data_IF_375670436092
#
_entry.id   IF_375670436092
#
_cell.length_a   1.000
_cell.length_b   1.000
_cell.length_c   1.000
_cell.angle_alpha   90.00
_cell.angle_beta   90.00
_cell.angle_gamma   90.00
#
_symmetry.space_group_name_H-M   'P 1'
#
loop_
_entity.id
_entity.type
_entity.pdbx_description
1 polymer ?
#
# COMPACT_ATOMS: atom_id res chain seq x y z
N UNK A 1 5.88 -34.29 19.27
CA UNK A 1 6.76 -33.44 18.59
C UNK A 1 5.84 -32.38 17.69
N UNK A 2 5.85 -31.31 18.13
CA UNK A 2 4.82 -30.52 17.17
C UNK A 2 5.70 -29.98 16.04
N UNK A 3 5.36 -30.77 15.02
CA UNK A 3 5.57 -29.97 13.33
C UNK A 3 5.41 -28.07 13.53
N UNK A 4 6.20 -27.62 13.66
CA UNK A 4 6.03 -26.02 13.88
C UNK A 4 5.67 -25.67 12.18
N UNK A 5 4.23 -25.73 12.30
CA UNK A 5 3.60 -24.67 10.57
C UNK A 5 4.86 -24.04 10.16
N UNK A 6 5.45 -24.51 8.85
CA UNK A 6 6.02 -23.01 7.89
C UNK A 6 5.18 -22.06 8.19
N UNK A 7 5.53 -20.40 8.60
CA UNK A 7 4.78 -19.31 8.63
C UNK A 7 4.55 -19.13 7.37
N UNK A 8 3.50 -18.94 7.21
CA UNK A 8 2.56 -19.35 6.01
C UNK A 8 2.55 -17.51 5.62
N UNK A 9 3.07 -17.84 4.49
CA UNK A 9 4.15 -16.22 3.99
C UNK A 9 2.36 -15.69 3.19
N UNK A 10 2.21 -14.63 3.39
CA UNK A 10 0.82 -13.75 3.35
C UNK A 10 1.17 -13.38 1.97
N UNK A 11 -0.39 -13.25 1.28
CA UNK A 11 -0.42 -13.34 -0.24
C UNK A 11 -0.65 -11.53 -0.32
N UNK A 12 -0.11 -10.66 -0.88
CA UNK A 12 -0.18 -9.54 -1.43
C UNK A 12 -1.35 -8.96 -2.28
N UNK A 13 -1.88 -8.35 -1.51
CA UNK A 13 -3.07 -8.20 -2.65
C UNK A 13 -3.07 -6.54 -3.22
N UNK A 14 -2.11 -6.02 -4.33
CA UNK A 14 -2.22 -4.52 -4.44
C UNK A 14 -3.74 -3.96 -5.34
N UNK A 15 -3.95 -3.02 -4.36
CA UNK A 15 -5.69 -2.71 -4.91
C UNK A 15 -5.19 -1.32 -5.82
N UNK A 16 -5.14 -1.94 -7.45
CA UNK A 16 -4.65 -0.80 -8.05
C UNK A 16 -6.05 -0.35 -9.14
N UNK A 17 -6.59 0.82 -9.41
CA UNK A 17 -7.79 1.51 -10.34
C UNK A 17 -7.38 3.39 -10.11
N UNK A 18 -8.67 3.37 -11.43
CA UNK A 18 -8.53 5.14 -10.95
C UNK A 18 -8.80 5.87 -9.82
N UNK A 19 -9.27 6.96 -9.33
CA UNK A 19 -9.37 7.51 -8.69
C UNK A 19 -10.97 7.39 -8.80
N UNK A 20 -11.78 7.38 -7.78
CA UNK A 20 -13.31 6.72 -7.46
C UNK A 20 -13.55 5.69 -7.87
N UNK A 21 -12.40 4.46 -8.30
CA UNK A 21 -12.90 2.87 -8.39
C UNK A 21 -13.52 2.12 -7.24
N UNK A 22 -13.33 2.71 -6.36
CA UNK A 22 -13.33 1.64 -4.89
C UNK A 22 -12.47 1.52 -4.04
N UNK A 23 -11.40 1.50 -4.98
CA UNK A 23 -10.03 0.62 -4.19
C UNK A 23 -10.60 0.99 -3.04
N UNK A 24 -10.56 1.91 -2.07
CA UNK A 24 -10.51 2.51 -0.59
C UNK A 24 -11.82 1.61 -0.08
N UNK A 25 -12.85 1.97 -1.03
CA UNK A 25 -13.82 1.03 -0.18
C UNK A 25 -13.97 -0.74 -0.11
N UNK A 26 -12.83 -1.13 -1.11
CA UNK A 26 -12.82 -2.90 -1.29
C UNK A 26 -11.72 -3.10 -0.14
N UNK A 27 -10.79 -2.00 0.29
CA UNK A 27 -9.86 -2.38 1.83
C UNK A 27 -10.66 -2.42 2.80
N UNK A 28 -11.71 -1.33 3.08
CA UNK A 28 -12.62 -1.38 4.25
C UNK A 28 -13.45 -2.93 4.05
N UNK A 29 -13.84 -2.88 3.36
CA UNK A 29 -14.75 -4.47 3.56
C UNK A 29 -13.73 -5.81 3.64
N UNK A 30 -12.93 -5.94 3.34
CA UNK A 30 -11.68 -6.86 3.67
C UNK A 30 -11.38 -6.62 4.90
N UNK A 31 -11.05 -5.47 5.43
CA UNK A 31 -10.35 -5.07 6.43
C UNK A 31 -11.78 -5.74 7.96
N UNK A 32 -12.97 -5.49 7.37
CA UNK A 32 -13.69 -5.62 8.35
C UNK A 32 -14.30 -7.29 8.19
N UNK A 33 -13.42 -8.62 7.61
CA UNK A 33 -13.87 -9.44 7.15
C UNK A 33 -13.41 -10.11 8.53
N UNK A 34 -13.98 -11.86 8.77
CA UNK A 34 -13.47 -12.44 10.10
C UNK A 34 -11.93 -12.73 9.76
N UNK A 35 -11.44 -12.91 8.26
CA UNK A 35 -9.99 -12.89 8.45
C UNK A 35 -9.48 -11.72 8.38
N UNK A 36 -9.23 -10.50 9.16
CA UNK A 36 -8.93 -9.25 9.03
C UNK A 36 -7.51 -9.48 8.28
N UNK A 37 -7.24 -9.02 6.93
CA UNK A 37 -5.88 -9.01 6.56
C UNK A 37 -5.13 -7.72 7.29
N UNK A 38 -3.77 -7.97 7.22
CA UNK A 38 -2.67 -6.85 7.18
C UNK A 38 -2.92 -5.77 6.07
N UNK A 39 -3.33 -4.65 6.84
CA UNK A 39 -3.83 -3.19 5.84
C UNK A 39 -2.40 -2.35 5.82
N UNK A 40 -1.90 -2.07 4.62
CA UNK A 40 -0.83 -1.21 4.70
C UNK A 40 -1.69 0.02 3.64
N UNK A 41 -1.57 1.49 4.09
CA UNK A 41 -2.27 2.49 3.12
C UNK A 41 -0.56 3.90 2.86
N UNK A 42 -0.84 3.09 0.87
CA UNK A 42 0.26 3.99 0.14
C UNK A 42 -0.58 5.02 -0.67
N UNK A 43 -1.51 5.75 -0.29
CA UNK A 43 -2.21 6.77 -0.63
C UNK A 43 -1.70 7.93 0.72
N UNK A 44 -1.14 9.04 0.18
CA UNK A 44 -0.66 9.84 1.12
C UNK A 44 -1.52 11.24 0.95
N UNK A 45 -2.22 11.45 -0.29
CA UNK A 45 -3.48 12.15 0.09
C UNK A 45 -4.81 11.97 0.59
N UNK A 46 -5.19 10.41 1.03
CA UNK A 46 -6.37 10.11 1.68
C UNK A 46 -6.44 11.30 3.09
N UNK A 47 -7.81 11.84 3.09
CA UNK A 47 -8.31 12.54 3.79
C UNK A 47 -9.14 11.78 5.30
N UNK A 48 -9.33 10.42 4.90
CA UNK A 48 -10.12 10.14 5.67
C UNK A 48 -9.92 8.91 5.49
N UNK A 49 -9.41 7.95 6.51
CA UNK A 49 -9.27 6.55 6.56
C UNK A 49 -10.48 5.79 6.99
N UNK A 50 -11.67 4.78 6.20
CA UNK A 50 -12.59 4.17 6.79
C UNK A 50 -12.32 2.91 7.20
N UNK A 51 -10.88 2.22 7.67
CA UNK A 51 -10.58 1.29 8.46
C UNK A 51 -9.13 1.36 8.87
N UNK A 52 -9.03 0.38 9.42
CA UNK A 52 -7.48 0.44 9.86
C UNK A 52 -6.27 0.59 9.60
N UNK A 53 -5.40 0.85 9.25
CA UNK A 53 -3.96 0.39 8.75
C UNK A 53 -3.20 0.20 9.63
N UNK A 54 -2.52 -1.03 9.55
CA UNK A 54 -1.21 -1.37 10.13
C UNK A 54 0.01 -0.32 10.10
N UNK A 55 -0.05 -0.14 8.81
CA UNK A 55 1.34 0.83 8.43
C UNK A 55 0.50 1.85 7.41
N UNK A 56 0.94 3.53 7.63
CA UNK A 56 0.45 4.23 7.10
C UNK A 56 1.70 5.31 6.23
N UNK A 57 1.50 5.56 4.86
CA UNK A 57 2.66 6.55 4.35
C UNK A 57 2.64 7.60 5.11
N UNK A 58 0.91 8.10 5.94
CA UNK A 58 0.90 9.57 5.98
C UNK A 58 2.13 9.85 7.92
N UNK A 59 2.05 8.11 8.28
CA UNK A 59 3.11 8.71 9.59
C UNK A 59 4.53 9.04 9.63
N UNK A 60 5.03 8.82 8.35
CA UNK A 60 6.46 8.57 7.79
C UNK A 60 6.46 9.94 7.05
N UNK A 61 5.51 10.63 6.27
CA UNK A 61 5.52 11.77 5.04
C UNK A 61 4.27 12.66 5.68
N UNK A 62 4.63 13.96 5.77
CA UNK A 62 3.47 15.04 5.48
C UNK A 62 3.44 15.68 4.27
N UNK A 63 2.44 14.60 3.64
CA UNK A 63 1.74 15.30 1.84
C UNK A 63 1.84 16.51 2.14
N UNK A 64 1.14 17.53 2.76
CA UNK A 64 0.69 18.54 2.76
C UNK A 64 2.08 19.92 2.73
N UNK A 65 3.13 19.46 3.43
CA UNK A 65 3.99 19.77 4.02
C UNK A 65 5.38 19.60 2.98
N UNK A 66 5.38 18.41 2.06
CA UNK A 66 6.40 17.98 0.55
C UNK A 66 5.15 19.15 -0.42
N UNK A 67 4.00 19.25 -0.33
CA UNK A 67 3.33 19.96 -1.43
C UNK A 67 4.20 21.33 -1.38
N UNK A 68 4.29 22.01 0.03
CA UNK A 68 4.53 23.54 0.24
C UNK A 68 6.24 23.60 -0.04
N UNK A 69 7.26 22.47 1.14
CA UNK A 69 8.38 22.71 0.66
C UNK A 69 9.03 22.54 -0.68
N UNK A 70 8.71 21.43 -1.87
CA UNK A 70 9.21 21.16 -2.77
C UNK A 70 8.55 22.02 -4.00
N UNK A 71 7.52 22.79 -3.43
CA UNK A 71 6.49 23.89 -4.33
C UNK A 71 6.40 22.84 -5.63
N UNK A 72 5.62 21.84 -5.16
CA UNK A 72 4.78 20.26 -6.10
C UNK A 72 3.30 20.91 -6.32
N UNK A 73 2.68 20.40 -7.62
CA UNK A 73 1.43 20.30 -7.42
C UNK A 73 0.79 18.97 -6.99
N UNK A 74 -0.20 18.47 -6.79
CA UNK A 74 -0.58 17.43 -5.72
C UNK A 74 0.17 16.17 -6.63
N UNK A 75 0.16 16.04 -8.03
CA UNK A 75 0.90 14.67 -8.72
C UNK A 75 2.14 14.71 -8.23
N UNK A 76 3.06 15.45 -8.08
CA UNK A 76 4.55 15.58 -7.63
C UNK A 76 4.26 15.54 -6.48
N UNK A 77 3.87 15.65 -5.39
CA UNK A 77 3.76 15.36 -4.19
C UNK A 77 3.27 14.31 -3.96
N UNK A 78 2.67 13.69 -4.63
CA UNK A 78 2.87 11.87 -4.16
C UNK A 78 3.56 11.37 -5.02
N UNK A 79 4.41 11.29 -5.63
CA UNK A 79 5.66 10.95 -6.24
C UNK A 79 6.52 10.89 -4.76
N UNK A 80 7.06 12.26 -4.78
CA UNK A 80 8.04 12.18 -4.07
C UNK A 80 7.35 11.96 -2.76
N UNK A 81 6.23 12.01 -1.79
CA UNK A 81 6.12 10.89 -1.23
C UNK A 81 6.47 9.91 -1.18
N UNK A 82 6.18 9.18 -2.12
CA UNK A 82 6.16 7.38 -2.36
C UNK A 82 7.84 7.71 -2.60
N UNK A 83 8.58 8.21 -2.78
CA UNK A 83 9.57 8.12 -3.29
C UNK A 83 10.85 8.19 -1.70
N UNK A 84 10.27 9.18 -0.90
CA UNK A 84 10.69 9.22 0.83
C UNK A 84 10.27 7.94 1.33
N UNK A 85 8.97 7.40 1.02
CA UNK A 85 8.35 5.91 1.47
C UNK A 85 9.38 5.02 0.81
N UNK A 86 9.41 5.16 0.17
CA UNK A 86 10.69 3.72 -0.67
C UNK A 86 11.49 3.06 -0.16
N UNK A 87 12.26 4.29 0.53
CA UNK A 87 13.56 3.88 1.28
C UNK A 87 13.10 3.12 2.39
N UNK A 88 12.26 3.42 2.85
CA UNK A 88 11.78 2.80 4.56
C UNK A 88 11.04 1.14 3.90
N UNK A 89 10.88 0.94 3.01
CA UNK A 89 10.13 0.20 2.32
C UNK A 89 10.49 -1.30 2.84
N UNK A 90 12.04 -1.79 2.97
CA UNK A 90 12.31 -2.98 3.34
C UNK A 90 12.05 -3.34 4.71
N UNK A 91 11.77 -2.42 5.48
CA UNK A 91 11.22 -2.40 6.61
C UNK A 91 9.66 -2.80 6.86
N UNK A 92 8.99 -2.18 5.56
CA UNK A 92 7.76 -2.31 6.20
C UNK A 92 7.50 -3.98 5.16
N UNK A 93 8.42 -4.77 4.42
CA UNK A 93 8.30 -6.17 4.09
C UNK A 93 8.73 -6.98 5.68
N UNK A 94 9.73 -6.55 5.92
CA UNK A 94 10.20 -7.27 7.39
C UNK A 94 8.69 -7.37 8.20
N UNK A 95 7.87 -6.01 8.63
CA UNK A 95 6.69 -6.43 9.24
C UNK A 95 5.80 -6.78 8.58
N UNK A 96 5.68 -7.06 7.76
CA UNK A 96 4.19 -7.81 6.48
C UNK A 96 4.96 -9.41 6.90
N UNK A 97 6.06 -9.55 6.57
CA UNK A 97 6.66 -11.25 6.87
C UNK A 97 6.07 -11.80 8.48
N UNK A 98 6.86 -10.67 9.32
CA UNK A 98 6.20 -11.32 10.72
C UNK A 98 4.88 -11.15 11.57
N UNK A 99 4.21 -10.73 10.54
CA UNK A 99 2.40 -10.89 10.53
C UNK A 99 1.70 -11.97 9.99
N UNK A 100 1.13 -12.85 11.49
CA UNK A 100 0.28 -13.59 11.26
C UNK A 100 -0.72 -14.04 10.21
N UNK A 101 -1.08 -12.68 9.87
CA UNK A 101 -2.26 -12.37 8.71
C UNK A 101 -2.00 -13.13 7.44
N UNK A 102 -2.88 -14.26 7.09
CA UNK A 102 -2.72 -15.00 5.57
C UNK A 102 -3.14 -13.93 4.56
N UNK A 103 -3.49 -12.17 4.46
CA UNK A 103 -3.63 -11.84 3.22
C UNK A 103 -3.10 -10.50 3.52
N UNK A 104 -2.22 -9.33 2.90
CA UNK A 104 -2.34 -8.50 3.00
C UNK A 104 -2.67 -7.35 1.86
N UNK A 105 -3.37 -6.12 2.46
CA UNK A 105 -3.84 -5.90 1.65
C UNK A 105 -3.16 -4.44 1.50
N UNK A 106 -2.80 -3.64 0.31
CA UNK A 106 -1.82 -2.43 -0.09
C UNK A 106 -2.86 -1.28 -0.58
N UNK A 107 -3.49 -0.38 0.07
CA UNK A 107 -4.40 0.56 -1.00
C UNK A 107 -3.82 1.50 -1.52
N UNK A 108 -3.46 1.29 -2.50
CA UNK A 108 -2.60 2.87 -3.90
C UNK A 108 -3.40 4.25 -3.98
N UNK A 109 -2.53 4.99 -4.49
CA UNK A 109 -2.70 5.99 -4.26
C UNK A 109 -4.46 6.23 -5.48
N UNK A 110 -5.02 7.56 -5.55
CA UNK A 110 -6.17 7.51 -6.18
C UNK A 110 -5.42 7.51 -7.57
N UNK A 111 -4.54 8.42 -8.04
CA UNK A 111 -3.99 8.36 -9.57
C UNK A 111 -2.68 7.11 -10.06
N UNK A 112 -3.73 6.41 -10.49
CA UNK A 112 -3.12 4.87 -10.97
C UNK A 112 -1.86 5.33 -11.28
N UNK A 113 -2.02 6.32 -12.25
CA UNK A 113 -0.32 6.71 -13.23
C UNK A 113 1.07 7.12 -12.37
N UNK A 114 0.35 7.64 -11.53
CA UNK A 114 1.87 8.33 -10.44
C UNK A 114 2.27 6.92 -9.65
N UNK A 115 1.56 6.05 -9.14
CA UNK A 115 1.83 4.95 -8.85
C UNK A 115 2.84 3.68 -10.24
N UNK A 116 1.92 3.72 -11.09
CA UNK A 116 2.62 2.10 -12.04
C UNK A 116 3.82 3.16 -12.65
N UNK A 117 3.94 4.21 -13.03
CA UNK A 117 4.94 4.70 -13.69
C UNK A 117 5.88 5.36 -13.10
N UNK A 118 5.81 5.14 -11.91
CA UNK A 118 7.03 5.53 -10.72
C UNK A 118 8.26 4.73 -10.43
N UNK A 119 9.46 5.34 -10.26
CA UNK A 119 10.31 4.38 -9.96
C UNK A 119 10.29 4.08 -8.79
N UNK A 120 9.45 4.74 -7.68
CA UNK A 120 8.90 4.16 -6.26
C UNK A 120 7.90 3.60 -6.12
N UNK A 121 6.78 3.48 -7.25
CA UNK A 121 6.02 2.24 -7.49
C UNK A 121 6.44 1.01 -7.78
N UNK A 122 7.30 0.90 -9.19
CA UNK A 122 8.30 -0.13 -9.76
C UNK A 122 9.03 -0.66 -8.44
N UNK A 123 9.89 0.25 -7.20
CA UNK A 123 10.59 -0.56 -6.45
C UNK A 123 9.87 -1.21 -5.42
N UNK A 124 8.31 -0.39 -4.98
CA UNK A 124 7.73 -1.01 -4.32
C UNK A 124 6.88 -2.59 -4.71
N UNK A 125 6.59 -2.62 -5.82
CA UNK A 125 5.95 -3.90 -6.73
C UNK A 125 6.82 -4.71 -6.69
N UNK A 126 8.33 -4.45 -7.06
CA UNK A 126 9.04 -5.62 -6.86
C UNK A 126 9.53 -5.98 -6.25
N UNK A 127 10.16 -4.84 -4.98
CA UNK A 127 10.41 -5.84 -3.10
C UNK A 127 9.10 -6.86 -3.13
N UNK A 128 8.06 -6.51 -3.32
CA UNK A 128 6.89 -7.21 -2.65
C UNK A 128 7.06 -8.46 -3.65
N UNK A 129 7.02 -8.86 -4.54
CA UNK A 129 7.37 -9.67 -5.67
C UNK A 129 8.51 -10.57 -5.33
N UNK A 130 9.16 -10.22 -4.78
CA UNK A 130 10.69 -10.87 -4.78
C UNK A 130 10.59 -11.92 -3.36
N UNK A 131 9.51 -11.21 -2.71
CA UNK A 131 8.90 -11.69 -0.93
C UNK A 131 7.92 -12.50 -1.05
N UNK A 132 7.15 -12.14 -1.51
CA UNK A 132 5.29 -12.18 -1.64
C UNK A 132 4.72 -12.99 -2.83
N UNK A 133 3.63 -13.98 -2.60
CA UNK A 133 3.06 -13.84 -4.23
C UNK A 133 1.81 -12.39 -4.13
N UNK A 134 1.92 -11.99 -5.61
CA UNK A 134 1.09 -10.82 -5.79
C UNK A 134 -0.18 -11.12 -6.41
N UNK A 135 -1.05 -10.54 -5.81
CA UNK A 135 -2.40 -9.92 -6.34
C UNK A 135 -3.20 -8.88 -6.99
N UNK A 136 -2.56 -8.49 -8.12
CA UNK A 136 -3.78 -6.92 -8.35
C UNK A 136 -4.70 -7.15 -8.46
N UNK A 137 -5.41 -6.40 -8.00
CA UNK A 137 -7.11 -5.71 -8.17
C UNK A 137 -6.94 -4.77 -8.64
N UNK A 138 -7.05 -4.97 -10.33
CA UNK A 138 -7.34 -3.89 -10.74
C UNK A 138 -8.59 -3.26 -11.33
N UNK A 139 -9.55 -2.33 -11.24
CA UNK A 139 -10.57 -1.63 -11.47
C UNK A 139 -10.21 -1.03 -12.37
N UNK A 140 -10.85 -1.60 -13.63
CA UNK A 140 -10.37 -0.39 -14.80
C UNK A 140 -11.87 -0.22 -15.30
N UNK A 141 -12.57 0.52 -14.74
CA UNK A 141 -13.44 1.00 -14.84
C UNK A 141 -13.47 1.90 -16.25
N UNK A 142 -13.67 1.15 -17.14
CA UNK A 142 -14.03 2.18 -18.59
C UNK A 142 -15.72 1.12 -19.27
#
# INVERSE_FOLDING_TARGET
MNMAEKPKVPVCLIALGMAGSGKTSLVSRLSNSPKKPYVVNLDPACIQMPYFANIDIRDTVNYKEVMKQYKLGPNGAIVTSLNLFSTKFPEVISFIEKSPNELCVLDTPGQIEVFTWSVSGSIITETLASTFLQLYFTSLIV
#
